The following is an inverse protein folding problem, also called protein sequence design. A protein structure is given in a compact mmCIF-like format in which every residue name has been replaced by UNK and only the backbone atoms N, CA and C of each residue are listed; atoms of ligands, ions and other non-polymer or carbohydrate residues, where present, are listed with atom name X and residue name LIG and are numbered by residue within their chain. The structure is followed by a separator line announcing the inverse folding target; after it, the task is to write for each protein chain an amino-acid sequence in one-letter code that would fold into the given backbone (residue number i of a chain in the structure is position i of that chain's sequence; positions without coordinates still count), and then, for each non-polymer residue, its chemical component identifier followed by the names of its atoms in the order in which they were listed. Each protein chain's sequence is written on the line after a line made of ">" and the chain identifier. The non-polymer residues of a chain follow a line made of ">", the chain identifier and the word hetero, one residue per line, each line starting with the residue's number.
data_IF_963975495782
#
_entry.id   IF_963975495782
#
_cell.length_a   1.000
_cell.length_b   1.000
_cell.length_c   1.000
_cell.angle_alpha   90.00
_cell.angle_beta   90.00
_cell.angle_gamma   90.00
#
_symmetry.space_group_name_H-M   'P 1'
#
loop_
_entity.id
_entity.type
_entity.pdbx_description
1 polymer ?
#
# COMPACT_ATOMS: atom_id res chain seq x y z
N UNK A 1 3.03 -17.80 -7.92
CA UNK A 1 3.17 -16.78 -8.73
C UNK A 1 1.31 -15.74 -8.34
N UNK A 2 1.16 -14.35 -8.62
CA UNK A 2 -0.20 -14.32 -8.56
C UNK A 2 -1.34 -14.99 -9.80
N UNK A 3 -0.89 -15.62 -10.65
CA UNK A 3 -1.66 -16.38 -11.26
C UNK A 3 -2.38 -17.45 -10.67
N UNK A 4 -2.35 -17.91 -9.53
CA UNK A 4 -2.74 -19.14 -9.06
C UNK A 4 -4.12 -18.69 -8.81
N UNK A 5 -4.59 -17.39 -8.51
CA UNK A 5 -5.91 -16.47 -8.13
C UNK A 5 -7.15 -16.68 -9.37
N UNK A 6 -6.15 -16.82 -10.24
CA UNK A 6 -6.81 -16.96 -11.87
C UNK A 6 -6.89 -17.69 -12.98
N UNK A 7 -5.62 -18.30 -12.48
CA UNK A 7 -5.44 -19.22 -13.67
C UNK A 7 -6.13 -20.24 -13.97
N UNK A 8 -7.27 -20.67 -13.21
CA UNK A 8 -8.62 -21.39 -13.55
C UNK A 8 -9.54 -20.44 -14.58
N UNK A 9 -9.46 -19.37 -14.56
CA UNK A 9 -10.14 -18.82 -15.45
C UNK A 9 -9.52 -18.45 -16.69
N UNK A 10 -8.53 -18.50 -16.54
CA UNK A 10 -7.49 -18.42 -18.23
C UNK A 10 -7.47 -19.03 -18.63
N UNK A 11 -8.03 -20.30 -18.95
CA UNK A 11 -8.70 -20.96 -19.99
C UNK A 11 -10.06 -20.87 -20.85
N UNK A 12 -10.53 -19.96 -20.16
CA UNK A 12 -11.87 -19.79 -21.08
C UNK A 12 -12.57 -18.36 -21.08
N UNK A 13 -12.81 -17.63 -22.47
CA UNK A 13 -12.84 -16.46 -22.80
C UNK A 13 -11.91 -15.76 -23.62
N UNK A 14 -12.64 -15.05 -24.48
CA UNK A 14 -12.02 -14.44 -25.76
C UNK A 14 -11.14 -13.52 -25.21
N UNK A 15 -11.68 -12.23 -24.56
CA UNK A 15 -10.96 -11.21 -23.92
C UNK A 15 -11.53 -11.50 -22.53
N UNK A 16 -10.27 -10.69 -21.60
CA UNK A 16 -10.19 -10.96 -19.81
C UNK A 16 -10.37 -9.44 -19.60
N UNK A 17 -11.34 -9.19 -18.79
CA UNK A 17 -11.00 -8.16 -17.28
C UNK A 17 -10.66 -8.74 -16.85
N UNK A 18 -9.90 -8.00 -15.66
CA UNK A 18 -9.41 -8.04 -14.49
C UNK A 18 -9.56 -6.82 -13.46
N UNK A 19 -10.26 -6.61 -12.23
CA UNK A 19 -10.32 -5.45 -11.55
C UNK A 19 -9.66 -6.06 -10.21
N UNK A 20 -8.62 -5.36 -9.58
CA UNK A 20 -8.41 -5.44 -8.02
C UNK A 20 -8.41 -4.21 -7.44
N UNK A 21 -8.67 -4.24 -5.82
CA UNK A 21 -8.75 -2.79 -4.94
C UNK A 21 -7.67 -3.51 -3.78
N UNK A 22 -6.98 -2.33 -3.21
CA UNK A 22 -6.94 -2.49 -1.77
C UNK A 22 -8.07 -1.63 -1.02
N UNK A 23 -8.18 -2.02 -0.07
CA UNK A 23 -10.05 -1.50 0.94
C UNK A 23 -8.79 -0.54 1.93
N UNK A 24 -9.77 0.64 1.92
CA UNK A 24 -9.64 1.51 2.99
C UNK A 24 -10.93 2.06 3.15
N UNK A 25 -10.77 2.43 4.70
CA UNK A 25 -12.43 3.27 5.20
C UNK A 25 -12.31 4.76 5.65
N UNK A 26 -13.19 4.98 5.37
CA UNK A 26 -13.44 6.61 4.93
C UNK A 26 -14.46 7.41 5.92
N UNK A 27 -13.79 7.75 6.70
CA UNK A 27 -15.27 9.08 7.44
C UNK A 27 -15.02 9.99 6.96
N UNK A 28 -16.26 10.63 5.95
CA UNK A 28 -16.39 11.96 5.54
C UNK A 28 -16.88 13.05 6.67
N UNK A 29 -17.11 12.95 7.34
CA UNK A 29 -17.31 13.55 8.83
C UNK A 29 -16.32 14.69 9.46
N UNK A 30 -15.25 13.48 9.38
CA UNK A 30 -13.84 14.00 10.14
C UNK A 30 -12.87 14.04 9.21
N UNK A 31 -13.01 13.49 8.03
CA UNK A 31 -11.89 13.85 6.82
C UNK A 31 -10.97 12.66 7.25
N UNK A 32 -11.22 11.46 7.70
CA UNK A 32 -10.26 10.55 8.12
C UNK A 32 -10.54 9.13 7.45
N UNK A 33 -9.41 8.71 7.05
CA UNK A 33 -8.99 7.01 6.62
C UNK A 33 -8.94 6.48 8.30
N UNK A 34 -10.27 5.44 7.87
CA UNK A 34 -10.56 4.19 9.04
C UNK A 34 -9.81 2.67 8.81
N UNK A 35 -10.13 2.33 9.59
CA UNK A 35 -9.89 0.88 9.33
C UNK A 35 -10.93 -0.17 8.77
N UNK A 36 -11.07 -0.04 7.80
CA UNK A 36 -11.86 -0.72 6.81
C UNK A 36 -11.68 -2.28 6.66
N UNK A 37 -10.02 -1.94 6.45
CA UNK A 37 -9.59 -3.26 5.70
C UNK A 37 -8.55 -4.08 7.27
N UNK A 38 -9.75 -4.79 7.87
CA UNK A 38 -9.29 -5.41 8.83
C UNK A 38 -7.34 -6.19 8.45
N UNK A 39 -7.31 -6.84 7.33
CA UNK A 39 -6.11 -7.65 7.25
C UNK A 39 -4.92 -6.34 6.91
N UNK A 40 -4.66 -5.16 6.58
CA UNK A 40 -3.97 -4.32 6.97
C UNK A 40 -3.54 -3.52 7.70
N UNK A 41 -4.97 -3.24 8.31
CA UNK A 41 -5.06 -2.30 10.17
C UNK A 41 -3.92 -3.63 10.73
N UNK A 42 -4.54 -4.74 10.81
CA UNK A 42 -3.98 -6.21 11.53
C UNK A 42 -2.27 -6.44 11.45
N UNK A 43 -2.11 -5.95 10.28
CA UNK A 43 -0.65 -6.07 9.93
C UNK A 43 -0.14 -4.68 10.13
N UNK A 44 -0.37 -3.39 10.26
CA UNK A 44 -0.29 -2.31 10.78
C UNK A 44 0.12 -2.10 12.33
N UNK A 45 -0.61 -2.25 12.95
CA UNK A 45 -1.05 -2.40 14.17
C UNK A 45 -0.26 -2.50 14.50
N UNK A 46 1.09 -3.51 14.89
CA UNK A 46 2.44 -3.70 15.48
C UNK A 46 3.43 -2.91 15.43
N UNK A 47 3.57 -2.70 14.15
CA UNK A 47 4.41 -1.40 12.92
C UNK A 47 4.17 -0.15 13.86
N UNK A 48 3.06 0.19 13.99
CA UNK A 48 2.67 2.22 14.24
C UNK A 48 3.07 2.06 15.95
N UNK A 49 2.71 0.70 16.66
CA UNK A 49 2.98 0.50 18.36
C UNK A 49 4.52 0.66 18.25
N UNK A 50 5.14 -0.03 17.71
CA UNK A 50 6.64 0.12 17.50
C UNK A 50 7.01 1.18 17.70
N UNK A 51 6.76 2.03 16.32
CA UNK A 51 7.37 3.10 16.24
C UNK A 51 6.67 4.28 17.22
N UNK A 52 5.42 4.23 17.91
CA UNK A 52 4.81 4.80 18.72
C UNK A 52 5.89 4.88 20.29
N UNK A 53 6.27 3.76 20.60
CA UNK A 53 6.97 3.45 21.77
C UNK A 53 8.39 3.81 21.36
N UNK A 54 9.01 4.03 20.01
CA UNK A 54 10.57 4.47 19.87
C UNK A 54 10.11 5.79 19.90
N UNK A 55 9.35 6.82 19.31
CA UNK A 55 9.23 8.18 19.22
C UNK A 55 9.63 8.90 20.72
N UNK A 56 8.69 8.13 21.65
CA UNK A 56 8.42 8.78 22.92
C UNK A 56 9.90 8.43 23.57
N UNK A 57 10.76 7.46 23.57
CA UNK A 57 11.69 6.67 24.33
C UNK A 57 12.80 7.42 23.64
N UNK A 58 13.14 7.74 22.36
CA UNK A 58 14.53 8.59 22.27
C UNK A 58 14.17 9.87 22.35
N UNK A 59 14.97 10.40 23.09
CA UNK A 59 15.36 12.27 23.47
C UNK A 59 16.33 13.01 22.75
N UNK A 60 16.31 13.79 22.76
CA UNK A 60 16.39 14.78 22.22
C UNK A 60 17.22 15.86 23.32
N UNK A 61 18.00 16.73 23.24
CA UNK A 61 18.37 17.42 24.06
C UNK A 61 19.78 18.52 23.55
N UNK A 62 19.01 19.75 23.50
CA UNK A 62 19.76 20.74 23.00
C UNK A 62 20.33 21.44 23.38
N UNK A 63 21.61 21.48 23.99
CA UNK A 63 22.76 22.46 25.50
C UNK A 63 23.60 22.89 24.68
N UNK A 64 23.61 24.78 24.19
CA UNK A 64 24.54 25.27 23.73
C UNK A 64 24.73 24.86 22.14
N UNK A 65 25.77 24.26 21.89
CA UNK A 65 26.02 24.27 20.47
C UNK A 65 26.29 22.73 20.09
N UNK A 66 25.53 21.90 21.02
CA UNK A 66 25.38 20.30 20.74
C UNK A 66 24.41 20.10 21.14
N UNK A 67 23.88 18.85 20.40
CA UNK A 67 22.70 18.44 20.32
C UNK A 67 23.31 16.98 21.03
N UNK A 68 22.15 16.14 21.84
CA UNK A 68 22.41 14.68 22.46
C UNK A 68 21.25 13.91 22.21
N UNK A 69 21.77 12.60 22.09
CA UNK A 69 20.55 11.57 21.86
C UNK A 69 20.86 10.57 22.77
N UNK A 70 19.73 10.54 23.69
CA UNK A 70 19.58 9.79 24.53
C UNK A 70 18.83 8.36 23.84
N UNK A 71 19.21 6.91 23.86
CA UNK A 71 18.34 6.03 23.10
C UNK A 71 18.91 4.87 24.06
N UNK A 72 17.50 4.49 24.17
CA UNK A 72 17.41 2.99 24.76
C UNK A 72 18.25 1.58 23.97
N UNK A 73 18.92 1.30 25.29
CA UNK A 73 19.72 0.22 24.99
C UNK A 73 19.04 -0.81 24.17
N UNK A 74 17.69 -1.01 23.51
CA UNK A 74 17.20 -1.94 22.74
C UNK A 74 17.38 -1.68 21.17
N UNK A 75 17.50 -0.43 21.13
CA UNK A 75 17.98 0.18 19.83
C UNK A 75 19.12 0.18 19.75
N UNK A 76 19.85 0.35 20.32
CA UNK A 76 21.57 0.02 19.77
C UNK A 76 21.99 -1.42 19.67
N UNK A 77 21.09 -2.46 19.85
CA UNK A 77 21.44 -4.03 19.15
C UNK A 77 21.38 -4.00 18.35
N UNK A 78 22.56 -3.99 17.25
CA UNK A 78 22.42 -4.26 15.74
C UNK A 78 22.05 -5.45 15.11
N UNK A 79 22.11 -6.71 16.39
CA UNK A 79 20.93 -8.00 15.65
C UNK A 79 19.59 -8.44 16.43
N UNK A 80 18.99 -7.31 15.62
CA UNK A 80 17.07 -7.50 16.68
C UNK A 80 17.02 -8.60 15.77
N UNK A 81 16.18 -9.76 16.10
CA UNK A 81 15.38 -10.27 14.97
C UNK A 81 14.17 -9.85 14.80
N UNK A 82 13.58 -8.73 15.35
CA UNK A 82 12.25 -7.99 14.84
C UNK A 82 12.30 -6.71 15.65
N UNK A 83 11.61 -5.73 15.33
CA UNK A 83 11.84 -4.63 15.71
C UNK A 83 11.78 -3.24 14.84
N UNK A 84 12.11 -2.20 15.41
CA UNK A 84 12.64 -0.89 14.59
C UNK A 84 14.14 -0.97 14.65
N UNK A 85 14.83 -0.49 14.29
CA UNK A 85 16.47 -0.50 13.66
C UNK A 85 16.46 0.78 13.35
N UNK A 86 17.38 1.72 14.26
CA UNK A 86 17.87 2.92 14.28
C UNK A 86 18.95 3.08 12.82
N UNK A 87 19.04 4.00 12.22
CA UNK A 87 20.06 4.38 11.07
C UNK A 87 20.62 5.25 11.95
N UNK A 88 21.74 4.20 13.04
CA UNK A 88 22.46 5.59 13.98
C UNK A 88 23.34 6.42 12.98
N UNK A 89 24.51 6.02 12.08
CA UNK A 89 24.97 7.05 11.06
C UNK A 89 24.08 7.95 10.78
N UNK A 90 23.16 8.57 10.58
CA UNK A 90 22.20 9.38 10.39
C UNK A 90 22.32 10.40 11.70
N UNK A 91 22.05 9.64 12.53
CA UNK A 91 21.70 10.72 13.87
C UNK A 91 23.13 10.59 14.81
N UNK A 92 23.83 10.06 15.15
CA UNK A 92 25.10 9.79 15.80
C UNK A 92 26.53 10.34 15.16
N UNK A 93 27.06 11.25 15.69
CA UNK A 93 28.71 11.34 15.39
C UNK A 93 29.39 9.87 15.63
N UNK A 94 29.54 9.79 14.71
CA UNK A 94 30.78 8.56 14.54
C UNK A 94 32.17 8.98 14.79
N UNK A 95 33.44 8.38 15.47
CA UNK A 95 34.18 8.68 15.68
C UNK A 95 35.45 8.67 14.36
N UNK A 96 36.61 9.11 13.47
CA UNK A 96 37.65 8.75 12.59
C UNK A 96 37.97 7.10 12.43
N UNK A 97 37.14 6.37 13.38
CA UNK A 97 37.00 4.97 13.47
C UNK A 97 35.76 4.25 12.74
N UNK A 98 35.14 5.15 12.56
CA UNK A 98 33.94 4.88 12.29
C UNK A 98 32.56 4.46 13.48
N UNK A 99 33.16 4.38 14.63
CA UNK A 99 32.55 3.68 15.81
C UNK A 99 31.56 4.78 16.42
N UNK A 100 30.61 4.33 17.09
CA UNK A 100 29.89 5.16 18.21
C UNK A 100 30.58 5.36 19.95
N UNK A 101 30.70 6.12 20.15
CA UNK A 101 31.16 6.47 21.60
C UNK A 101 30.06 6.87 22.53
N UNK A 102 29.48 6.45 24.00
CA UNK A 102 28.19 7.41 24.23
C UNK A 102 29.25 8.39 25.67
N UNK A 103 28.30 9.42 25.46
CA UNK A 103 28.98 10.36 26.46
C UNK A 103 28.41 9.85 27.60
N UNK A 104 27.29 9.19 28.16
CA UNK A 104 26.79 9.15 29.22
C UNK A 104 25.99 7.37 28.70
N UNK A 105 26.40 6.74 29.92
CA UNK A 105 25.68 5.18 29.95
C UNK A 105 25.03 5.38 31.12
N UNK A 106 23.47 4.94 31.57
CA UNK A 106 22.61 4.39 32.45
C UNK A 106 22.64 2.91 32.23
N UNK A 107 21.65 2.63 33.15
CA UNK A 107 21.16 0.85 33.45
C UNK A 107 20.43 0.56 31.94
N UNK A 108 19.62 1.36 30.91
CA UNK A 108 18.64 1.30 30.29
C UNK A 108 19.15 2.07 28.93
N UNK A 109 19.80 2.89 28.88
CA UNK A 109 20.00 4.15 28.00
C UNK A 109 21.41 4.27 27.92
N UNK A 110 21.78 4.99 26.69
CA UNK A 110 22.95 5.68 26.77
C UNK A 110 23.00 6.81 26.07
N UNK A 111 23.75 8.08 26.17
CA UNK A 111 23.67 8.94 25.03
C UNK A 111 24.11 9.04 24.28
N UNK A 112 24.69 9.74 23.48
CA UNK A 112 25.28 10.40 22.36
C UNK A 112 25.64 11.96 22.13
N UNK A 113 26.48 11.96 21.29
CA UNK A 113 26.51 13.14 20.08
C UNK A 113 25.91 12.99 18.99
N UNK A 114 25.02 14.01 18.66
CA UNK A 114 24.45 13.90 17.36
C UNK A 114 24.98 14.67 16.36
N UNK A 115 25.15 14.15 15.01
CA UNK A 115 25.67 14.22 13.74
C UNK A 115 24.98 15.89 13.98
N UNK A 116 26.28 16.83 12.93
CA UNK A 116 25.72 17.93 12.52
C UNK A 116 24.69 18.54 11.66
N UNK A 117 24.10 17.38 10.91
CA UNK A 117 23.19 17.21 10.06
C UNK A 117 21.84 16.87 10.59
N UNK A 118 22.07 16.00 11.71
CA UNK A 118 21.07 15.83 12.52
C UNK A 118 20.69 17.17 13.42
N UNK A 119 21.54 17.66 14.13
CA UNK A 119 21.05 18.77 14.60
C UNK A 119 20.69 19.88 14.01
N UNK A 120 20.85 20.03 12.32
CA UNK A 120 20.55 21.37 11.92
C UNK A 120 19.02 21.08 11.63
N UNK A 121 18.29 19.65 11.32
CA UNK A 121 17.20 19.39 11.16
C UNK A 121 16.34 19.40 12.75
N UNK A 122 16.98 18.97 13.98
CA UNK A 122 16.42 18.89 15.06
C UNK A 122 16.54 20.27 15.36
N UNK A 123 17.06 21.31 15.17
CA UNK A 123 16.72 22.80 15.39
C UNK A 123 15.48 23.41 14.75
N UNK A 124 14.68 22.58 14.17
CA UNK A 124 13.05 23.32 13.56
C UNK A 124 12.23 22.56 14.39
N UNK A 125 12.38 21.44 15.54
CA UNK A 125 11.78 20.79 16.17
C UNK A 125 11.96 21.52 17.75
N UNK A 126 13.10 21.26 17.74
CA UNK A 126 13.69 21.23 20.08
C UNK A 126 14.05 23.07 20.03
N UNK A 127 13.51 23.06 21.02
CA UNK A 127 13.84 24.32 21.96
C UNK A 127 15.66 24.44 22.67
N UNK A 128 15.86 25.32 22.42
CA UNK A 128 17.74 25.14 23.29
C UNK A 128 17.31 24.86 24.76
N UNK A 129 18.19 24.60 25.50
CA UNK A 129 18.08 24.23 26.76
C UNK A 129 17.03 24.37 27.78
N UNK A 130 15.99 23.37 27.22
CA UNK A 130 14.47 22.88 27.78
C UNK A 130 14.88 21.49 28.72
N UNK A 131 15.92 20.82 28.41
CA UNK A 131 16.40 19.29 28.84
C UNK A 131 15.86 18.76 27.76
N UNK A 132 16.13 17.37 28.37
CA UNK A 132 15.65 16.37 27.15
C UNK A 132 13.93 16.07 26.90
N UNK A 133 14.09 16.08 25.29
CA UNK A 133 12.60 16.18 24.79
C UNK A 133 12.39 14.74 24.05
N UNK A 134 11.08 13.74 24.01
CA UNK A 134 10.86 13.33 23.41
C UNK A 134 11.07 13.73 22.11
N UNK A 135 11.88 12.70 21.15
CA UNK A 135 12.00 12.74 19.29
C UNK A 135 10.85 13.37 18.81
N UNK A 136 9.56 12.46 19.34
CA UNK A 136 8.08 12.86 18.90
C UNK A 136 8.22 12.22 16.86
N UNK A 137 7.30 13.17 16.24
CA UNK A 137 7.62 13.34 14.69
C UNK A 137 8.79 13.86 14.09
N UNK A 138 9.23 14.15 15.00
CA UNK A 138 10.79 14.19 14.47
C UNK A 138 11.93 13.04 14.43
N UNK A 139 11.30 11.41 14.55
CA UNK A 139 11.61 10.50 14.14
C UNK A 139 11.26 10.32 12.33
N UNK A 140 12.10 10.94 11.80
CA UNK A 140 11.76 10.71 10.26
C UNK A 140 12.00 9.59 9.96
N UNK A 141 10.83 9.39 8.37
CA UNK A 141 11.21 7.96 8.07
C UNK A 141 12.72 7.62 7.37
N UNK A 142 13.47 8.24 7.44
CA UNK A 142 14.34 8.12 7.14
C UNK A 142 15.80 7.89 8.11
N UNK A 143 15.62 7.72 9.47
CA UNK A 143 16.09 7.42 10.53
C UNK A 143 16.02 6.29 11.44
N UNK A 144 15.22 5.66 10.68
CA UNK A 144 14.91 4.28 10.75
C UNK A 144 14.37 2.81 9.78
N UNK A 145 14.18 1.62 9.91
CA UNK A 145 13.94 0.37 9.44
C UNK A 145 13.30 -0.58 10.38
N UNK A 146 12.13 -1.11 9.45
CA UNK A 146 12.30 -2.46 10.41
C UNK A 146 12.92 -3.45 9.83
N UNK A 147 12.49 -4.59 10.69
CA UNK A 147 13.39 -5.84 10.53
C UNK A 147 11.78 -6.91 11.13
N UNK A 148 12.10 -7.68 10.47
CA UNK A 148 10.78 -9.10 11.05
C UNK A 148 11.83 -10.36 10.85
N UNK A 149 11.94 -11.24 11.80
CA UNK A 149 12.82 -11.92 11.60
C UNK A 149 12.45 -13.01 10.22
N UNK A 150 13.36 -14.40 10.24
CA UNK A 150 13.46 -14.83 9.31
C UNK A 150 11.93 -15.72 9.33
N UNK A 151 11.11 -15.75 8.36
CA UNK A 151 9.83 -16.72 8.20
C UNK A 151 9.76 -17.91 7.52
N UNK A 152 8.48 -18.44 8.25
CA UNK A 152 8.41 -19.92 7.81
C UNK A 152 6.88 -20.31 7.69
N UNK A 153 6.79 -19.51 6.34
CA UNK A 153 5.14 -19.23 6.30
C UNK A 153 4.92 -19.15 4.67
N UNK A 154 3.21 -19.06 4.16
CA UNK A 154 2.84 -18.20 2.94
C UNK A 154 1.60 -17.22 3.27
N UNK A 155 1.82 -16.76 4.52
CA UNK A 155 0.31 -15.68 4.74
C UNK A 155 0.40 -14.31 4.90
N UNK A 156 1.56 -13.89 4.89
CA UNK A 156 1.68 -12.60 5.03
C UNK A 156 2.53 -11.66 3.62
N UNK A 157 1.50 -11.86 2.75
CA UNK A 157 1.94 -11.47 1.37
C UNK A 157 1.55 -9.53 1.34
N UNK A 158 0.77 -8.97 2.24
CA UNK A 158 0.76 -7.56 2.24
C UNK A 158 1.55 -7.29 2.78
N UNK A 159 1.85 -7.59 4.24
CA UNK A 159 3.60 -7.38 4.82
C UNK A 159 4.62 -7.21 4.02
N UNK A 160 4.54 -8.45 3.28
CA UNK A 160 5.99 -8.02 2.34
C UNK A 160 5.53 -7.47 0.93
N UNK A 161 4.89 -6.61 0.78
CA UNK A 161 4.54 -5.61 0.15
C UNK A 161 4.82 -4.39 0.73
N UNK A 162 4.32 -4.12 1.62
CA UNK A 162 4.72 -2.77 2.54
C UNK A 162 6.14 -2.43 3.29
N UNK A 163 6.26 -3.64 3.97
CA UNK A 163 7.87 -3.40 4.99
C UNK A 163 8.55 -2.86 4.55
N UNK A 164 9.02 -2.68 3.14
CA UNK A 164 10.10 -1.56 2.81
C UNK A 164 9.79 -0.55 2.74
N UNK A 165 8.52 -0.51 2.86
CA UNK A 165 7.63 1.58 2.59
C UNK A 165 7.65 1.80 4.48
N UNK A 166 7.63 0.81 5.03
CA UNK A 166 6.83 0.87 6.64
C UNK A 166 7.08 2.13 7.03
N UNK A 167 8.81 2.59 7.37
CA UNK A 167 8.78 3.67 7.69
C UNK A 167 8.25 5.28 7.23
N UNK A 168 7.95 5.20 5.86
CA UNK A 168 6.54 5.89 5.46
C UNK A 168 5.39 5.89 5.38
N UNK A 169 5.28 5.07 5.96
CA UNK A 169 3.48 4.35 6.43
C UNK A 169 3.31 4.85 7.55
N UNK A 170 4.37 4.23 8.78
CA UNK A 170 3.76 4.63 10.28
C UNK A 170 4.08 6.52 10.35
N UNK A 171 5.21 6.95 9.60
CA UNK A 171 5.28 8.46 10.02
C UNK A 171 3.96 9.37 9.00
N UNK A 172 3.35 9.14 8.21
CA UNK A 172 2.41 9.68 7.41
C UNK A 172 1.32 9.96 8.44
N UNK A 173 0.44 11.12 8.47
CA UNK A 173 -0.87 11.71 8.65
C UNK A 173 -2.16 10.75 8.82
N UNK A 174 -2.13 9.63 7.25
CA UNK A 174 -3.10 8.74 7.31
C UNK A 174 -2.26 7.70 6.84
N UNK A 175 -2.10 6.93 7.90
CA UNK A 175 -0.90 5.26 7.99
C UNK A 175 -1.55 4.40 7.04
N UNK A 176 -2.70 4.11 7.31
CA UNK A 176 -4.07 3.34 6.44
C UNK A 176 -4.07 3.62 4.99
N UNK A 177 -4.30 4.90 5.04
CA UNK A 177 -4.27 5.21 3.53
C UNK A 177 -3.02 4.99 2.25
N UNK A 178 -2.00 5.33 3.24
CA UNK A 178 -0.48 4.96 2.68
C UNK A 178 -0.21 3.73 2.41
N UNK A 179 -0.53 2.91 3.63
CA UNK A 179 -0.62 1.69 3.12
C UNK A 179 -1.62 0.68 2.44
N UNK A 180 -2.72 1.48 1.81
CA UNK A 180 -3.20 0.86 1.05
C UNK A 180 -2.87 1.21 -0.26
N UNK A 181 -2.33 2.84 -0.44
CA UNK A 181 -1.55 2.76 -1.61
C UNK A 181 -0.88 1.93 -2.11
N UNK A 182 0.03 1.83 -0.80
CA UNK A 182 2.05 1.27 -1.47
C UNK A 182 1.32 -0.38 -1.55
N UNK A 183 0.30 -0.79 -1.12
CA UNK A 183 0.25 -2.33 -1.09
C UNK A 183 -0.60 -2.04 -2.62
N UNK A 184 -1.33 -1.40 -2.86
CA UNK A 184 -1.86 -1.65 -4.39
C UNK A 184 -0.58 -1.14 -5.64
N UNK A 185 0.01 -0.58 -5.63
CA UNK A 185 0.91 -0.18 -6.21
C UNK A 185 2.10 -1.84 -6.68
N UNK A 186 2.05 -2.11 -5.06
CA UNK A 186 3.03 -3.50 -5.14
C UNK A 186 2.19 -5.03 -5.51
N UNK A 187 0.78 -5.01 -5.31
CA UNK A 187 -0.03 -5.70 -6.40
C UNK A 187 -0.28 -5.44 -7.80
N UNK A 188 -0.16 -4.07 -7.90
CA UNK A 188 0.02 -4.15 -9.01
C UNK A 188 1.20 -4.44 -10.28
N UNK A 189 2.34 -4.01 -9.78
CA UNK A 189 3.78 -4.60 -10.59
C UNK A 189 3.36 -5.75 -10.27
N UNK A 190 3.30 -6.57 -8.76
CA UNK A 190 3.33 -8.00 -9.01
C UNK A 190 2.29 -8.89 -10.14
N UNK A 191 1.26 -8.62 -10.01
CA UNK A 191 -0.19 -8.97 -11.12
C UNK A 191 0.63 -9.01 -12.70
N UNK A 192 0.62 -7.73 -12.87
CA UNK A 192 1.04 -7.12 -14.42
C UNK A 192 2.58 -7.93 -14.30
N UNK A 193 3.16 -8.14 -13.86
CA UNK A 193 4.40 -8.89 -14.39
C UNK A 193 4.36 -10.59 -14.30
N UNK A 194 3.17 -11.06 -13.39
CA UNK A 194 2.68 -12.04 -13.63
C UNK A 194 2.24 -12.83 -14.64
N UNK A 195 1.22 -11.66 -15.12
CA UNK A 195 -0.12 -11.90 -16.05
C UNK A 195 1.00 -11.90 -17.44
N UNK A 196 2.15 -10.91 -17.61
CA UNK A 196 3.06 -10.66 -18.91
C UNK A 196 3.69 -12.33 -19.38
N UNK A 197 4.50 -12.63 -17.97
CA UNK A 197 5.03 -14.35 -18.08
C UNK A 197 3.98 -15.52 -18.29
N UNK A 198 3.08 -15.23 -17.96
CA UNK A 198 1.86 -16.76 -17.85
C UNK A 198 1.57 -17.21 -18.98
N UNK A 199 2.31 -17.88 -19.66
CA UNK A 199 1.39 -18.78 -21.25
C UNK A 199 -0.15 -18.69 -21.43
N UNK A 200 -1.13 -19.04 -20.27
CA UNK A 200 -2.33 -18.97 -20.14
C UNK A 200 -3.01 -17.53 -21.09
N UNK A 201 -2.35 -16.48 -20.57
CA UNK A 201 -2.68 -15.09 -20.86
C UNK A 201 -2.49 -14.87 -22.32
N UNK A 202 -1.62 -15.54 -23.07
CA UNK A 202 -0.75 -14.59 -24.39
C UNK A 202 -1.99 -14.73 -25.11
N UNK A 203 -1.23 -14.24 -26.30
CA UNK A 203 -2.47 -13.80 -27.46
C UNK A 203 -4.03 -13.60 -27.19
N UNK A 204 -4.29 -12.75 -26.53
CA UNK A 204 -5.85 -12.73 -25.91
C UNK A 204 -5.55 -11.07 -25.59
N UNK A 205 -6.61 -10.37 -25.57
CA UNK A 205 -7.27 -8.74 -25.53
C UNK A 205 -7.09 -9.19 -23.96
N UNK A 206 -6.45 -8.23 -22.94
CA UNK A 206 -6.75 -8.51 -21.40
C UNK A 206 -6.58 -6.81 -21.32
N UNK A 207 -7.13 -6.32 -20.07
CA UNK A 207 -7.31 -5.36 -19.08
C UNK A 207 -7.63 -5.78 -17.39
N UNK A 208 -6.37 -5.34 -16.87
CA UNK A 208 -6.13 -5.90 -15.75
C UNK A 208 -6.10 -3.79 -15.20
N UNK A 209 -7.21 -3.94 -14.31
CA UNK A 209 -7.32 -2.88 -13.49
C UNK A 209 -7.13 -2.92 -12.46
N UNK A 210 -5.91 -2.32 -11.34
CA UNK A 210 -5.54 -2.28 -10.08
C UNK A 210 -5.88 -0.60 -9.41
N UNK A 211 -6.80 -0.35 -8.15
CA UNK A 211 -7.31 0.50 -7.67
C UNK A 211 -7.45 0.76 -6.28
N UNK A 212 -7.71 1.56 -5.68
CA UNK A 212 -8.44 1.53 -4.67
C UNK A 212 -9.93 1.32 -3.83
N UNK A 213 -10.40 0.51 -3.26
CA UNK A 213 -11.85 0.56 -2.31
C UNK A 213 -11.65 1.21 -1.43
N UNK A 214 -12.63 2.82 -1.73
CA UNK A 214 -13.29 3.43 -0.58
C UNK A 214 -14.49 2.95 -0.11
N UNK A 215 -14.67 2.95 1.49
CA UNK A 215 -15.50 2.41 1.79
C UNK A 215 -15.93 3.46 2.81
N UNK A 216 -16.71 4.16 2.37
CA UNK A 216 -17.27 5.36 2.91
C UNK A 216 -18.36 5.12 3.44
N UNK A 217 -18.19 5.39 5.35
CA UNK A 217 -18.97 5.45 6.50
C UNK A 217 -20.28 6.02 5.70
N UNK A 218 -21.62 5.53 6.04
CA UNK A 218 -23.01 6.15 5.62
C UNK A 218 -23.10 7.31 6.93
N UNK A 219 -23.46 8.66 6.25
CA UNK A 219 -23.63 9.82 7.14
C UNK A 219 -25.22 9.52 8.14
N UNK A 220 -24.83 9.92 9.34
CA UNK A 220 -25.89 9.91 10.02
C UNK A 220 -27.32 9.52 9.44
N UNK A 221 -27.98 8.56 9.81
CA UNK A 221 -29.46 8.42 9.38
C UNK A 221 -29.56 7.52 8.43
N UNK A 222 -28.30 7.12 7.48
CA UNK A 222 -28.14 6.46 6.41
C UNK A 222 -28.14 4.91 6.53
N UNK A 223 -28.16 3.88 6.37
CA UNK A 223 -27.90 3.06 6.12
C UNK A 223 -27.30 2.26 4.68
N UNK A 224 -26.85 3.58 3.66
CA UNK A 224 -25.85 2.81 2.77
C UNK A 224 -24.92 2.95 2.72
N UNK A 225 -23.88 2.18 2.73
CA UNK A 225 -22.37 2.16 2.18
C UNK A 225 -22.16 2.39 1.28
N UNK A 226 -21.35 3.30 0.49
CA UNK A 226 -20.80 3.90 -0.79
C UNK A 226 -19.80 3.55 -0.58
N UNK A 227 -19.29 2.69 -2.31
CA UNK A 227 -18.27 2.50 -2.05
C UNK A 227 -17.95 3.23 -3.46
N UNK A 228 -16.77 3.85 -3.39
CA UNK A 228 -16.07 4.72 -4.72
C UNK A 228 -14.15 3.80 -4.86
N UNK A 229 -14.53 2.82 -6.29
CA UNK A 229 -13.06 2.63 -7.06
C UNK A 229 -12.44 4.06 -7.05
N UNK A 230 -11.38 4.19 -6.87
CA UNK A 230 -10.13 5.14 -7.48
C UNK A 230 -9.80 4.05 -8.29
N UNK A 231 -9.31 4.17 -9.48
CA UNK A 231 -8.54 3.58 -9.93
C UNK A 231 -6.95 4.02 -9.97
N UNK A 232 -6.15 3.25 -10.09
CA UNK A 232 -4.63 3.52 -9.56
C UNK A 232 -3.53 3.50 -11.30
N UNK A 233 -3.82 2.34 -11.98
CA UNK A 233 -2.95 2.18 -13.13
C UNK A 233 -4.07 1.02 -13.90
N UNK A 234 -3.69 0.64 -15.20
CA UNK A 234 -4.09 -0.31 -15.86
C UNK A 234 -3.29 -0.99 -16.56
N UNK A 235 -3.04 -2.20 -16.91
CA UNK A 235 -1.80 -2.90 -17.79
C UNK A 235 -2.88 -3.79 -18.66
N UNK A 236 -2.63 -2.84 -19.72
CA UNK A 236 -3.38 -3.78 -21.30
C UNK A 236 -2.19 -4.02 -21.88
N UNK A 237 -2.84 -5.72 -22.66
CA UNK A 237 -2.32 -6.25 -23.88
C UNK A 237 -3.45 -7.00 -24.68
N UNK A 238 -3.18 -6.68 -26.05
CA UNK A 238 -3.98 -6.90 -27.15
C UNK A 238 -3.19 -8.24 -27.56
N UNK A 239 -4.39 -8.96 -28.27
CA UNK A 239 -3.86 -10.34 -28.97
C UNK A 239 -2.98 -9.96 -29.84
N UNK A 240 -2.81 -8.71 -30.72
CA UNK A 240 -1.75 -8.79 -31.09
C UNK A 240 -0.46 -8.79 -30.79
N UNK A 241 -0.48 -8.83 -29.13
CA UNK A 241 1.11 -8.98 -28.49
C UNK A 241 1.40 -7.54 -28.27
N UNK A 242 0.48 -6.44 -28.61
CA UNK A 242 0.77 -5.43 -27.82
C UNK A 242 0.67 -4.92 -26.55
N UNK A 243 1.56 -4.28 -25.16
CA UNK A 243 1.55 -4.73 -24.01
C UNK A 243 1.83 -3.33 -24.03
N UNK A 244 1.11 -2.59 -23.22
CA UNK A 244 1.18 -1.07 -22.33
C UNK A 244 0.77 -0.81 -21.07
N UNK A 245 1.21 0.19 -19.91
CA UNK A 245 0.67 0.48 -19.44
C UNK A 245 0.17 2.09 -19.05
N UNK A 246 -1.29 2.15 -18.48
CA UNK A 246 -1.64 3.28 -18.50
C UNK A 246 -1.86 3.59 -16.83
N UNK A 247 -1.24 4.80 -16.51
CA UNK A 247 -0.97 5.79 -15.43
C UNK A 247 -2.07 6.29 -14.81
N UNK A 248 -2.12 6.32 -13.40
CA UNK A 248 -4.05 6.91 -13.23
C UNK A 248 -4.34 8.40 -14.10
N UNK A 249 -4.02 9.41 -14.38
CA UNK A 249 -3.90 10.04 -14.74
C UNK A 249 -4.96 9.90 -16.69
N UNK A 250 -3.98 9.16 -17.23
CA UNK A 250 -4.47 8.43 -18.31
C UNK A 250 -5.35 7.93 -18.71
N UNK A 251 -5.38 6.61 -17.61
CA UNK A 251 -6.80 6.28 -17.54
C UNK A 251 -8.00 6.99 -17.06
N UNK A 252 -7.98 7.77 -15.90
CA UNK A 252 -8.81 8.55 -15.99
C UNK A 252 -9.20 9.35 -16.86
N UNK A 253 -8.60 10.24 -17.82
CA UNK A 253 -8.55 10.67 -18.85
C UNK A 253 -9.70 9.72 -19.97
N UNK A 254 -8.95 8.55 -20.06
CA UNK A 254 -10.15 7.44 -21.13
C UNK A 254 -11.16 7.38 -20.19
N UNK A 255 -11.58 7.00 -19.51
CA UNK A 255 -12.71 6.81 -18.34
C UNK A 255 -14.02 8.02 -18.40
N UNK A 256 -13.49 9.23 -18.46
CA UNK A 256 -14.36 10.60 -18.89
C UNK A 256 -14.67 10.85 -20.49
N UNK A 257 -13.58 9.82 -21.23
CA UNK A 257 -14.17 10.02 -22.82
C UNK A 257 -15.48 8.26 -23.50
N UNK A 258 -15.64 7.33 -21.99
CA UNK A 258 -16.36 6.42 -22.02
C UNK A 258 -17.43 7.12 -21.98
N UNK A 259 -18.90 6.69 -22.53
CA UNK A 259 -20.42 6.57 -22.36
C UNK A 259 -20.30 5.63 -21.29
N UNK A 260 -21.50 6.55 -20.05
CA UNK A 260 -21.91 6.10 -19.00
C UNK A 260 -23.10 4.57 -19.40
N UNK A 261 -23.29 4.45 -20.81
CA UNK A 261 -24.47 3.67 -21.10
C UNK A 261 -23.11 2.49 -22.16
N UNK A 262 -23.75 1.72 -21.95
CA UNK A 262 -23.03 0.33 -22.94
C UNK A 262 -24.40 -0.43 -23.36
N UNK A 263 -24.39 -0.19 -24.24
CA UNK A 263 -25.54 -0.75 -24.98
C UNK A 263 -25.57 -2.44 -24.95
N UNK A 264 -24.37 -3.17 -24.83
CA UNK A 264 -23.54 -4.48 -24.66
C UNK A 264 -24.05 -4.99 -23.18
N UNK A 265 -24.37 -3.89 -22.05
CA UNK A 265 -24.18 -4.59 -20.37
C UNK A 265 -25.40 -5.38 -20.80
N UNK A 266 -25.07 -6.55 -20.03
CA UNK A 266 -25.72 -8.01 -19.88
C UNK A 266 -26.26 -7.56 -18.19
N UNK A 267 -27.41 -7.66 -18.18
CA UNK A 267 -28.04 -7.65 -16.67
C UNK A 267 -28.17 -9.26 -15.64
N UNK A 268 -27.09 -9.40 -15.63
CA UNK A 268 -26.50 -11.11 -14.88
C UNK A 268 -28.20 -11.48 -14.12
N UNK A 269 -28.64 -10.44 -13.28
CA UNK A 269 -30.16 -10.85 -12.82
C UNK A 269 -30.85 -11.35 -13.36
N UNK A 270 -31.54 -10.58 -14.87
CA UNK A 270 -32.55 -10.70 -15.81
C UNK A 270 -32.25 -12.07 -16.74
N UNK A 271 -30.45 -12.47 -16.86
CA UNK A 271 -29.90 -13.62 -17.35
C UNK A 271 -30.18 -14.63 -16.77
N UNK A 272 -29.67 -14.66 -14.91
CA UNK A 272 -29.92 -16.02 -14.13
C UNK A 272 -31.27 -16.15 -14.33
N UNK A 273 -32.44 -15.31 -13.92
CA UNK A 273 -33.87 -15.25 -14.01
C UNK A 273 -34.73 -15.86 -14.99
N UNK A 274 -33.87 -16.03 -16.52
CA UNK A 274 -34.51 -16.20 -17.77
C UNK A 274 -34.01 -17.87 -17.92
N UNK A 275 -32.94 -18.28 -16.57
CA UNK A 275 -32.08 -19.14 -16.90
C UNK A 275 -32.87 -20.02 -16.29
N UNK A 276 -33.26 -19.86 -14.93
CA UNK A 276 -34.37 -20.33 -13.79
C UNK A 276 -35.87 -20.31 -14.51
N UNK A 277 -36.37 -19.93 -15.03
CA UNK A 277 -37.61 -20.30 -15.39
C UNK A 277 -37.23 -20.69 -17.47
N UNK A 278 -37.16 -21.47 -17.83
CA UNK A 278 -37.36 -21.72 -19.07
C UNK A 278 -38.40 -22.03 -19.76
N UNK A 279 -38.82 -21.09 -19.91
CA UNK A 279 -40.74 -20.92 -20.78
C UNK A 279 -40.51 -22.04 -21.50
N UNK A 280 -41.56 -22.46 -21.78
CA UNK A 280 -41.44 -23.82 -22.86
C UNK A 280 -40.94 -23.48 -24.52
N UNK A 281 -40.09 -24.30 -24.36
CA UNK A 281 -38.97 -23.92 -25.88
C UNK A 281 -40.16 -23.61 -27.13
N UNK A 282 -39.70 -22.36 -27.22
CA UNK A 282 -40.25 -21.95 -28.62
C UNK A 282 -39.19 -20.53 -29.16
N UNK A 283 -38.32 -21.38 -29.84
CA UNK A 283 -37.64 -20.44 -30.53
C UNK A 283 -36.65 -19.13 -30.49
N UNK A 284 -36.28 -19.67 -29.24
CA UNK A 284 -34.81 -18.43 -29.43
C UNK A 284 -33.85 -18.78 -30.85
N UNK A 285 -33.57 -18.91 -31.76
CA UNK A 285 -33.17 -19.32 -32.93
C UNK A 285 -33.54 -18.60 -34.02
N UNK A 286 -33.57 -17.26 -33.71
CA UNK A 286 -33.60 -16.58 -34.99
C UNK A 286 -32.67 -15.46 -34.03
N UNK A 287 -31.50 -14.82 -34.91
CA UNK A 287 -30.97 -13.28 -34.02
C UNK A 287 -29.72 -13.09 -33.21
N UNK A 288 -29.02 -13.85 -33.35
CA UNK A 288 -27.85 -14.26 -33.08
C UNK A 288 -26.53 -14.58 -34.16
N UNK A 289 -26.64 -13.66 -34.90
CA UNK A 289 -25.03 -13.96 -36.22
C UNK A 289 -24.28 -13.33 -35.49
N UNK A 290 -23.36 -13.68 -35.28
CA UNK A 290 -22.03 -14.02 -34.59
C UNK A 290 -21.07 -14.05 -36.08
N UNK A 291 -21.64 -13.60 -36.97
CA UNK A 291 -20.62 -12.93 -38.50
C UNK A 291 -20.50 -11.74 -38.42
N UNK A 292 -21.11 -11.06 -37.63
CA UNK A 292 -20.36 -9.33 -37.83
C UNK A 292 -19.56 -8.96 -36.95
N UNK A 293 -18.86 -9.60 -36.57
CA UNK A 293 -17.19 -8.22 -36.46
C UNK A 293 -16.79 -8.00 -37.15
N UNK A 294 -17.56 -6.84 -37.26
CA UNK A 294 -16.69 -5.60 -38.17
C UNK A 294 -15.17 -5.51 -37.92
N UNK A 295 -14.39 -5.85 -38.58
CA UNK A 295 -12.69 -5.25 -38.30
C UNK A 295 -13.20 -3.81 -38.78
N UNK A 296 -12.75 -3.34 -37.70
CA UNK A 296 -12.23 -1.83 -37.39
C UNK A 296 -10.54 -2.01 -38.12
N UNK A 297 -10.25 -1.16 -39.39
CA UNK A 297 -8.70 -1.27 -39.93
C UNK A 297 -8.71 0.64 -39.28
#
# INVERSE_FOLDING_TARGET
>A
MACNRHSEYASHGEDLVMVQASHVGYDPEHNKCSNACGKISDTLEWYVNEYNFARHRILVDRHGEHCYLTIDSQYLLPNREQGLLLNLDKMIQQQGDGKIYPSSVTSTASTFLATTTFQKQMAHFFEMNQGPQPIGDALLPEYFSFTIGQYTGGSRQIEQNIVGVMPWIVTSEAPMLTAAQANTQAEFDRVSRSISQEPAYQNRNLLYISGLHLDMSPPEGQNVIVNKFIPWAAYIQMESGERYILEQDQLCKIFKTCKADNPDQLDFEKVIRAMENPGPAKALNRDIDLSKSKTYT
#
